data_IF_939838123020
#
_entry.id   IF_939838123020
#
_cell.length_a   1.000
_cell.length_b   1.000
_cell.length_c   1.000
_cell.angle_alpha   90.00
_cell.angle_beta   90.00
_cell.angle_gamma   90.00
#
_symmetry.space_group_name_H-M   'P 1'
#
loop_
_entity.id
_entity.type
_entity.pdbx_description
1 polymer ?
2 polymer ?
3 non-polymer ?
4 water ?
#
# COMPACT_ATOMS: atom_id res chain seq x y z
N UNK A 6 19.99 -10.66 -22.54
CA UNK A 6 19.72 -12.09 -22.37
C UNK A 6 18.23 -12.44 -22.59
N UNK A 7 17.34 -11.57 -22.10
CA UNK A 7 15.89 -11.72 -22.22
C UNK A 7 15.38 -12.93 -21.46
N UNK A 8 14.58 -12.69 -20.43
CA UNK A 8 14.04 -13.75 -19.59
C UNK A 8 12.54 -13.50 -19.41
N UNK A 9 11.89 -14.49 -18.83
CA UNK A 9 10.46 -14.48 -18.61
C UNK A 9 10.12 -14.03 -17.19
N UNK A 10 9.04 -13.26 -17.08
CA UNK A 10 8.52 -12.77 -15.81
C UNK A 10 7.01 -12.94 -15.82
N UNK A 11 6.48 -13.57 -14.78
CA UNK A 11 5.05 -13.66 -14.53
C UNK A 11 4.70 -12.65 -13.45
N UNK A 12 3.60 -11.91 -13.66
CA UNK A 12 3.12 -10.91 -12.70
C UNK A 12 1.61 -11.09 -12.55
N UNK A 13 1.14 -11.16 -11.31
CA UNK A 13 -0.29 -11.24 -11.03
C UNK A 13 -0.96 -9.87 -11.16
N UNK A 14 -2.16 -9.86 -11.71
CA UNK A 14 -2.94 -8.64 -11.88
C UNK A 14 -4.12 -8.61 -10.93
N UNK A 15 -4.67 -7.43 -10.65
CA UNK A 15 -5.76 -7.36 -9.65
C UNK A 15 -6.96 -8.24 -9.94
N UNK A 16 -7.29 -8.50 -11.21
CA UNK A 16 -8.45 -9.33 -11.54
C UNK A 16 -8.16 -10.82 -11.39
N UNK A 17 -7.10 -11.17 -10.69
CA UNK A 17 -6.77 -12.57 -10.44
C UNK A 17 -6.14 -13.29 -11.62
N UNK A 18 -5.87 -12.61 -12.73
CA UNK A 18 -5.13 -13.22 -13.82
C UNK A 18 -3.65 -12.87 -13.69
N UNK A 19 -2.85 -13.44 -14.59
CA UNK A 19 -1.44 -13.13 -14.60
C UNK A 19 -1.05 -12.75 -16.03
N UNK A 20 -0.03 -11.94 -16.15
CA UNK A 20 0.55 -11.65 -17.44
C UNK A 20 2.01 -12.07 -17.40
N UNK A 21 2.53 -12.46 -18.56
CA UNK A 21 3.89 -12.90 -18.74
C UNK A 21 4.58 -11.88 -19.66
N UNK A 22 5.75 -11.35 -19.25
CA UNK A 22 6.51 -10.42 -20.08
C UNK A 22 7.94 -10.92 -20.27
N UNK A 23 8.46 -10.76 -21.50
CA UNK A 23 9.90 -10.92 -21.76
C UNK A 23 10.61 -9.63 -21.42
N UNK A 24 11.67 -9.70 -20.63
CA UNK A 24 12.44 -8.51 -20.26
C UNK A 24 13.92 -8.87 -20.16
N UNK A 25 14.76 -7.85 -20.29
CA UNK A 25 16.17 -8.03 -20.00
C UNK A 25 16.35 -8.45 -18.55
N UNK A 26 17.32 -9.34 -18.33
CA UNK A 26 17.54 -9.91 -17.01
C UNK A 26 17.70 -8.85 -15.94
N UNK A 27 18.47 -7.80 -16.24
CA UNK A 27 18.79 -6.77 -15.26
C UNK A 27 17.85 -5.56 -15.34
N UNK A 28 16.62 -5.75 -15.80
CA UNK A 28 15.63 -4.68 -15.77
C UNK A 28 15.33 -4.28 -14.33
N UNK A 29 15.15 -2.99 -14.11
CA UNK A 29 14.76 -2.53 -12.79
C UNK A 29 13.25 -2.43 -12.71
N UNK A 30 12.74 -2.11 -11.52
CA UNK A 30 11.30 -2.26 -11.30
C UNK A 30 10.50 -1.38 -12.25
N UNK A 31 10.98 -0.15 -12.51
CA UNK A 31 10.22 0.73 -13.40
C UNK A 31 10.25 0.24 -14.85
N UNK A 32 11.37 -0.34 -15.30
CA UNK A 32 11.35 -0.94 -16.64
C UNK A 32 10.39 -2.13 -16.72
N UNK A 33 10.39 -3.03 -15.73
CA UNK A 33 9.41 -4.11 -15.76
C UNK A 33 8.00 -3.55 -15.70
N UNK A 34 7.79 -2.52 -14.87
CA UNK A 34 6.46 -2.00 -14.70
C UNK A 34 5.91 -1.43 -16.01
N UNK A 35 6.75 -0.69 -16.77
CA UNK A 35 6.31 -0.13 -18.04
C UNK A 35 6.03 -1.22 -19.07
N UNK A 36 6.85 -2.27 -19.08
CA UNK A 36 6.58 -3.39 -19.98
C UNK A 36 5.22 -4.02 -19.67
N UNK A 37 4.89 -4.17 -18.38
CA UNK A 37 3.60 -4.75 -18.00
C UNK A 37 2.45 -3.83 -18.36
N UNK A 38 2.59 -2.53 -18.05
CA UNK A 38 1.52 -1.57 -18.31
C UNK A 38 1.17 -1.51 -19.79
N UNK A 39 2.19 -1.52 -20.65
CA UNK A 39 1.92 -1.58 -22.09
C UNK A 39 1.17 -2.86 -22.46
N UNK A 40 1.63 -4.01 -21.93
CA UNK A 40 1.04 -5.31 -22.30
C UNK A 40 -0.43 -5.41 -21.88
N UNK A 41 -0.80 -4.87 -20.72
CA UNK A 41 -2.20 -4.99 -20.29
C UNK A 41 -3.07 -3.84 -20.77
N UNK A 42 -2.50 -2.88 -21.48
CA UNK A 42 -3.31 -1.84 -22.09
C UNK A 42 -3.60 -0.63 -21.24
N UNK A 43 -2.72 -0.32 -20.29
CA UNK A 43 -2.84 0.95 -19.59
C UNK A 43 -2.41 2.09 -20.49
N UNK A 44 -3.10 3.22 -20.37
CA UNK A 44 -2.77 4.39 -21.14
C UNK A 44 -1.92 5.33 -20.29
N UNK A 45 -1.60 6.50 -20.86
CA UNK A 45 -0.69 7.43 -20.22
C UNK A 45 -1.25 8.02 -18.93
N UNK A 46 -2.58 8.07 -18.78
CA UNK A 46 -3.16 8.47 -17.50
C UNK A 46 -3.16 7.34 -16.49
N UNK A 47 -3.63 6.14 -16.89
CA UNK A 47 -3.88 5.06 -15.95
C UNK A 47 -2.58 4.50 -15.37
N UNK A 48 -1.49 4.51 -16.15
CA UNK A 48 -0.21 3.93 -15.75
C UNK A 48 0.33 4.56 -14.47
N UNK A 49 -0.05 5.79 -14.18
CA UNK A 49 0.43 6.49 -12.99
C UNK A 49 -0.28 6.05 -11.72
N UNK A 50 -1.21 5.11 -11.80
CA UNK A 50 -2.02 4.78 -10.65
C UNK A 50 -1.68 3.41 -10.07
N UNK A 51 -0.75 2.69 -10.67
CA UNK A 51 -0.42 1.35 -10.23
C UNK A 51 1.09 1.22 -10.12
N UNK A 52 1.53 0.10 -9.52
CA UNK A 52 2.93 -0.16 -9.25
C UNK A 52 3.13 -1.65 -8.98
N UNK A 53 4.41 -2.03 -8.94
CA UNK A 53 4.86 -3.39 -8.74
C UNK A 53 5.07 -3.67 -7.25
N UNK A 54 4.54 -4.78 -6.78
CA UNK A 54 4.62 -5.14 -5.37
C UNK A 54 5.08 -6.57 -5.28
N UNK A 55 5.68 -6.93 -4.14
CA UNK A 55 6.05 -8.31 -3.83
C UNK A 55 5.13 -8.84 -2.73
N UNK A 56 4.57 -10.03 -2.95
CA UNK A 56 3.72 -10.66 -1.95
C UNK A 56 4.63 -11.17 -0.84
N UNK A 57 4.53 -10.56 0.34
CA UNK A 57 5.30 -11.04 1.49
C UNK A 57 4.60 -12.19 2.19
N UNK A 58 3.30 -12.04 2.40
CA UNK A 58 2.52 -13.01 3.14
C UNK A 58 1.10 -12.87 2.66
N UNK A 59 0.21 -13.69 3.22
CA UNK A 59 -1.19 -13.58 2.88
C UNK A 59 -1.76 -12.22 3.22
N UNK A 60 -1.24 -11.55 4.24
CA UNK A 60 -1.80 -10.28 4.67
C UNK A 60 -0.92 -9.07 4.37
N UNK A 61 0.17 -9.20 3.60
CA UNK A 61 1.00 -8.04 3.36
C UNK A 61 1.75 -8.13 2.04
N UNK A 62 1.70 -7.05 1.26
CA UNK A 62 2.52 -6.93 0.06
C UNK A 62 3.31 -5.65 0.18
N UNK A 63 4.54 -5.68 -0.29
CA UNK A 63 5.43 -4.53 -0.12
C UNK A 63 5.80 -3.98 -1.49
N UNK A 64 5.82 -2.65 -1.58
CA UNK A 64 6.16 -2.02 -2.84
C UNK A 64 7.62 -2.25 -3.19
N UNK A 65 7.88 -2.57 -4.44
CA UNK A 65 9.25 -2.65 -4.93
C UNK A 65 9.82 -1.26 -5.04
N UNK A 66 11.05 -1.08 -4.54
CA UNK A 66 11.78 0.16 -4.63
C UNK A 66 12.32 0.32 -6.05
N UNK A 67 12.67 1.53 -6.46
CA UNK A 67 13.14 1.70 -7.86
C UNK A 67 14.42 0.92 -8.19
N UNK A 68 15.35 0.74 -7.23
CA UNK A 68 16.62 0.06 -7.50
C UNK A 68 16.58 -1.45 -7.30
N UNK A 69 15.40 -2.06 -7.34
CA UNK A 69 15.34 -3.50 -7.21
C UNK A 69 15.30 -4.14 -8.61
N UNK A 70 15.58 -5.45 -8.67
CA UNK A 70 15.51 -6.16 -9.93
C UNK A 70 14.42 -7.21 -9.83
N UNK A 71 13.25 -6.96 -10.40
CA UNK A 71 12.13 -7.88 -10.17
C UNK A 71 12.42 -9.30 -10.61
N UNK A 72 13.27 -9.51 -11.61
CA UNK A 72 13.59 -10.89 -11.97
C UNK A 72 14.30 -11.62 -10.85
N UNK A 73 15.19 -10.95 -10.13
CA UNK A 73 15.83 -11.55 -8.97
C UNK A 73 14.80 -12.01 -7.95
N UNK A 74 13.86 -11.13 -7.59
CA UNK A 74 12.83 -11.48 -6.61
C UNK A 74 11.98 -12.64 -7.11
N UNK A 75 11.66 -12.64 -8.40
CA UNK A 75 10.84 -13.69 -9.00
C UNK A 75 11.51 -15.06 -8.86
N UNK A 76 12.75 -15.18 -9.34
CA UNK A 76 13.45 -16.47 -9.29
C UNK A 76 13.63 -16.92 -7.84
N UNK A 77 13.89 -15.98 -6.95
CA UNK A 77 14.19 -16.32 -5.57
C UNK A 77 12.98 -16.92 -4.84
N UNK A 78 11.77 -16.56 -5.25
CA UNK A 78 10.54 -17.04 -4.63
C UNK A 78 9.79 -18.04 -5.51
N UNK A 79 10.44 -18.55 -6.55
CA UNK A 79 9.77 -19.38 -7.54
C UNK A 79 9.78 -20.85 -7.13
N UNK A 80 8.68 -21.54 -7.40
CA UNK A 80 8.62 -22.99 -7.26
C UNK A 80 7.81 -23.58 -8.40
N UNK A 81 7.96 -24.89 -8.59
CA UNK A 81 7.09 -25.61 -9.52
C UNK A 81 5.61 -25.48 -9.11
N UNK A 82 5.32 -25.48 -7.82
CA UNK A 82 3.95 -25.27 -7.36
C UNK A 82 3.59 -23.79 -7.34
N UNK A 83 3.63 -23.17 -6.16
CA UNK A 83 3.31 -21.76 -5.87
C UNK A 83 2.22 -21.16 -6.77
N UNK A 84 1.02 -20.89 -6.22
CA UNK A 84 -0.05 -20.27 -7.04
C UNK A 84 0.40 -19.01 -7.76
N UNK A 85 1.16 -19.18 -8.85
CA UNK A 85 1.57 -18.08 -9.67
C UNK A 85 2.95 -17.52 -9.40
N UNK A 86 3.00 -16.41 -8.66
CA UNK A 86 4.18 -15.57 -8.64
C UNK A 86 4.10 -14.64 -7.43
N UNK A 87 5.27 -14.14 -7.02
CA UNK A 87 5.32 -13.20 -5.91
C UNK A 87 5.22 -11.75 -6.35
N UNK A 88 5.23 -11.48 -7.65
CA UNK A 88 5.08 -10.12 -8.14
C UNK A 88 3.62 -9.84 -8.42
N UNK A 89 3.16 -8.64 -8.05
CA UNK A 89 1.78 -8.31 -8.33
C UNK A 89 1.65 -6.82 -8.64
N UNK A 90 0.65 -6.49 -9.45
CA UNK A 90 0.29 -5.11 -9.77
C UNK A 90 -0.78 -4.65 -8.80
N UNK A 91 -0.53 -3.53 -8.12
CA UNK A 91 -1.57 -3.00 -7.24
C UNK A 91 -1.66 -1.50 -7.40
N UNK A 92 -2.76 -0.95 -6.93
CA UNK A 92 -2.95 0.49 -7.00
C UNK A 92 -1.98 1.19 -6.06
N UNK A 93 -1.48 2.37 -6.46
CA UNK A 93 -0.51 3.14 -5.65
C UNK A 93 -1.05 4.57 -5.64
N UNK A 94 -1.90 4.85 -4.66
CA UNK A 94 -2.69 6.07 -4.63
C UNK A 94 -3.30 6.27 -3.26
N UNK A 95 -3.09 7.43 -2.65
CA UNK A 95 -3.73 7.68 -1.38
C UNK A 95 -4.97 8.57 -1.46
N UNK A 96 -5.08 9.44 -2.47
CA UNK A 96 -6.19 10.40 -2.58
C UNK A 96 -7.36 9.79 -3.35
N UNK A 97 -8.47 9.49 -2.66
CA UNK A 97 -9.56 8.78 -3.34
C UNK A 97 -10.27 9.62 -4.41
N UNK A 98 -10.22 10.95 -4.36
CA UNK A 98 -10.87 11.73 -5.41
C UNK A 98 -10.20 11.52 -6.77
N UNK A 99 -8.87 11.38 -6.80
CA UNK A 99 -8.20 11.16 -8.06
C UNK A 99 -8.72 9.92 -8.78
N UNK A 100 -9.08 8.88 -8.02
CA UNK A 100 -9.56 7.69 -8.67
C UNK A 100 -11.04 7.78 -9.03
N UNK A 101 -11.80 8.64 -8.35
CA UNK A 101 -13.17 8.92 -8.80
C UNK A 101 -13.15 9.54 -10.20
N UNK A 102 -12.17 10.39 -10.48
CA UNK A 102 -12.04 10.91 -11.83
C UNK A 102 -11.86 9.82 -12.89
N UNK A 103 -11.51 8.59 -12.50
CA UNK A 103 -11.31 7.51 -13.46
C UNK A 103 -12.51 6.60 -13.61
N UNK A 104 -13.66 6.97 -13.06
CA UNK A 104 -14.82 6.08 -13.13
C UNK A 104 -15.24 5.79 -14.56
N UNK A 105 -14.75 6.55 -15.55
CA UNK A 105 -15.08 6.31 -16.96
C UNK A 105 -13.99 5.56 -17.71
N UNK A 106 -12.99 4.99 -17.02
CA UNK A 106 -11.95 4.21 -17.68
C UNK A 106 -12.14 2.74 -17.28
N UNK A 107 -12.50 1.91 -18.27
CA UNK A 107 -12.89 0.54 -17.99
C UNK A 107 -11.78 -0.24 -17.30
N UNK A 108 -10.54 -0.06 -17.76
CA UNK A 108 -9.42 -0.81 -17.19
C UNK A 108 -9.22 -0.43 -15.73
N UNK A 109 -9.07 0.87 -15.46
CA UNK A 109 -8.89 1.35 -14.10
C UNK A 109 -9.99 0.83 -13.18
N UNK A 110 -11.25 1.05 -13.56
CA UNK A 110 -12.37 0.63 -12.71
C UNK A 110 -12.29 -0.87 -12.43
N UNK A 111 -12.06 -1.66 -13.46
CA UNK A 111 -11.94 -3.11 -13.26
C UNK A 111 -10.86 -3.44 -12.24
N UNK A 112 -9.68 -2.82 -12.39
CA UNK A 112 -8.57 -3.12 -11.49
C UNK A 112 -8.86 -2.61 -10.10
N UNK A 113 -9.43 -1.39 -10.00
CA UNK A 113 -9.78 -0.85 -8.70
C UNK A 113 -10.82 -1.74 -8.03
N UNK A 114 -11.81 -2.19 -8.81
CA UNK A 114 -12.88 -3.03 -8.27
C UNK A 114 -12.35 -4.34 -7.74
N UNK A 115 -11.58 -5.10 -8.55
CA UNK A 115 -11.11 -6.40 -8.07
C UNK A 115 -10.18 -6.26 -6.87
N UNK A 116 -9.33 -5.25 -6.85
CA UNK A 116 -8.48 -5.13 -5.66
C UNK A 116 -9.30 -4.77 -4.44
N UNK A 117 -10.35 -3.96 -4.61
CA UNK A 117 -11.16 -3.56 -3.47
C UNK A 117 -11.91 -4.75 -2.90
N UNK A 118 -12.42 -5.65 -3.75
CA UNK A 118 -13.14 -6.82 -3.26
C UNK A 118 -12.21 -7.69 -2.42
N UNK A 119 -11.00 -7.90 -2.91
CA UNK A 119 -10.02 -8.67 -2.15
C UNK A 119 -9.61 -7.94 -0.88
N UNK A 120 -9.53 -6.62 -0.91
CA UNK A 120 -9.16 -5.86 0.27
C UNK A 120 -10.28 -5.90 1.32
N UNK A 121 -11.54 -6.09 0.89
CA UNK A 121 -12.64 -6.30 1.84
C UNK A 121 -12.53 -7.70 2.47
N UNK A 122 -12.38 -8.73 1.62
CA UNK A 122 -12.15 -10.09 2.11
C UNK A 122 -11.07 -10.16 3.18
N UNK A 123 -9.96 -9.45 2.97
CA UNK A 123 -8.81 -9.56 3.86
C UNK A 123 -8.94 -8.71 5.12
N UNK A 124 -9.99 -7.87 5.24
CA UNK A 124 -10.19 -7.04 6.42
C UNK A 124 -9.59 -5.64 6.38
N UNK A 125 -9.01 -5.23 5.26
CA UNK A 125 -8.38 -3.91 5.23
C UNK A 125 -9.42 -2.80 5.24
N UNK A 126 -10.55 -3.03 4.60
CA UNK A 126 -11.61 -2.05 4.48
C UNK A 126 -12.75 -2.53 5.37
N UNK A 127 -13.12 -1.70 6.35
CA UNK A 127 -14.09 -2.07 7.36
C UNK A 127 -15.48 -1.77 6.79
N UNK A 128 -16.01 -2.72 6.04
CA UNK A 128 -17.26 -2.50 5.33
C UNK A 128 -18.40 -3.32 5.92
N UNK A 129 -18.21 -3.88 7.13
CA UNK A 129 -19.15 -4.86 7.68
C UNK A 129 -20.58 -4.33 7.77
N UNK A 130 -20.75 -3.11 8.25
CA UNK A 130 -22.11 -2.64 8.51
C UNK A 130 -22.94 -2.50 7.23
N UNK A 131 -22.30 -2.44 6.05
CA UNK A 131 -23.00 -2.43 4.78
C UNK A 131 -22.60 -3.63 3.91
N UNK A 132 -22.19 -4.71 4.57
CA UNK A 132 -21.72 -5.89 3.85
C UNK A 132 -22.76 -6.42 2.87
N UNK A 133 -24.03 -6.43 3.26
CA UNK A 133 -25.08 -6.99 2.41
C UNK A 133 -25.31 -6.13 1.17
N UNK A 134 -25.36 -4.80 1.34
CA UNK A 134 -25.64 -3.90 0.23
C UNK A 134 -24.47 -3.86 -0.76
N UNK A 135 -23.23 -3.95 -0.27
CA UNK A 135 -22.09 -4.10 -1.17
C UNK A 135 -22.14 -5.43 -1.92
N UNK A 136 -22.51 -6.50 -1.22
CA UNK A 136 -22.58 -7.83 -1.83
C UNK A 136 -23.57 -7.88 -2.99
N UNK A 137 -24.72 -7.21 -2.87
CA UNK A 137 -25.64 -7.19 -4.00
C UNK A 137 -25.11 -6.35 -5.16
N UNK A 138 -24.38 -5.26 -4.90
CA UNK A 138 -23.73 -4.56 -6.00
C UNK A 138 -22.63 -5.42 -6.63
N UNK A 139 -21.84 -6.11 -5.79
CA UNK A 139 -20.87 -7.05 -6.30
C UNK A 139 -21.53 -8.10 -7.20
N UNK A 140 -22.59 -8.75 -6.71
CA UNK A 140 -23.28 -9.76 -7.50
C UNK A 140 -23.76 -9.23 -8.85
N UNK A 141 -24.30 -8.00 -8.89
CA UNK A 141 -24.73 -7.44 -10.16
C UNK A 141 -23.58 -6.82 -10.97
N UNK A 142 -22.34 -6.88 -10.48
CA UNK A 142 -21.19 -6.35 -11.20
C UNK A 142 -21.38 -4.87 -11.50
N UNK A 143 -21.96 -4.15 -10.56
CA UNK A 143 -22.11 -2.70 -10.67
C UNK A 143 -20.85 -2.07 -10.09
N UNK A 144 -19.79 -2.06 -10.91
CA UNK A 144 -18.45 -1.86 -10.39
C UNK A 144 -18.26 -0.45 -9.85
N UNK A 145 -18.69 0.56 -10.62
CA UNK A 145 -18.54 1.94 -10.17
C UNK A 145 -19.39 2.19 -8.93
N UNK A 146 -20.62 1.68 -8.91
CA UNK A 146 -21.47 1.89 -7.74
C UNK A 146 -20.88 1.21 -6.49
N UNK A 147 -20.39 0.00 -6.65
CA UNK A 147 -19.69 -0.69 -5.56
C UNK A 147 -18.53 0.14 -5.05
N UNK A 148 -17.66 0.63 -5.94
CA UNK A 148 -16.52 1.45 -5.52
C UNK A 148 -16.97 2.78 -4.90
N UNK A 149 -17.98 3.42 -5.47
CA UNK A 149 -18.41 4.71 -4.93
C UNK A 149 -18.89 4.57 -3.49
N UNK A 150 -19.59 3.46 -3.19
CA UNK A 150 -19.93 3.11 -1.81
C UNK A 150 -18.70 2.78 -0.98
N UNK A 151 -17.85 1.88 -1.48
CA UNK A 151 -16.72 1.42 -0.66
C UNK A 151 -15.73 2.53 -0.32
N UNK A 152 -15.58 3.52 -1.19
CA UNK A 152 -14.62 4.60 -0.95
C UNK A 152 -15.00 5.43 0.28
N UNK A 153 -16.23 5.30 0.77
CA UNK A 153 -16.68 6.02 1.96
C UNK A 153 -16.44 5.22 3.26
N UNK A 155 -14.06 3.02 6.27
CA UNK A 155 -12.78 3.17 6.95
C UNK A 155 -11.80 2.22 6.29
N UNK A 156 -10.57 2.70 6.14
CA UNK A 156 -9.51 1.88 5.61
C UNK A 156 -9.38 1.87 4.11
N UNK A 157 -10.27 2.52 3.36
CA UNK A 157 -10.02 2.65 1.93
C UNK A 157 -8.76 3.51 1.70
N UNK A 158 -7.86 3.00 0.85
CA UNK A 158 -6.58 3.65 0.52
C UNK A 158 -5.74 3.92 1.78
N UNK A 159 -5.71 2.94 2.68
CA UNK A 159 -4.83 2.93 3.86
C UNK A 159 -3.85 1.77 3.70
N UNK A 160 -2.56 2.03 3.92
CA UNK A 160 -1.53 0.98 3.90
C UNK A 160 -1.31 0.52 5.33
N UNK A 161 -1.48 -0.77 5.60
CA UNK A 161 -1.29 -1.34 6.93
C UNK A 161 -0.04 -2.20 6.90
N UNK A 162 0.86 -1.97 7.84
CA UNK A 162 2.12 -2.66 7.96
C UNK A 162 2.04 -3.73 9.05
N UNK A 163 2.79 -4.82 8.90
CA UNK A 163 2.80 -5.86 9.94
C UNK A 163 3.33 -5.31 11.27
N UNK A 164 2.82 -5.85 12.36
CA UNK A 164 3.21 -5.35 13.69
C UNK A 164 4.72 -5.48 13.88
N UNK A 165 5.29 -4.52 14.60
CA UNK A 165 6.72 -4.55 14.85
C UNK A 165 7.02 -3.68 16.06
N UNK A 166 8.26 -3.79 16.55
CA UNK A 166 8.74 -3.04 17.71
C UNK A 166 8.88 -1.56 17.42
N UNK A 167 8.78 -0.78 18.48
CA UNK A 167 8.82 0.68 18.44
C UNK A 167 9.58 1.18 19.67
N UNK A 168 10.52 2.10 19.47
CA UNK A 168 11.35 2.56 20.59
C UNK A 168 10.60 3.47 21.55
N UNK A 169 9.39 3.88 21.20
CA UNK A 169 8.58 4.72 22.07
C UNK A 169 7.46 3.94 22.75
N UNK A 170 7.60 2.62 22.86
CA UNK A 170 6.74 1.78 23.67
C UNK A 170 7.65 0.97 24.57
N UNK A 171 7.31 0.90 25.86
CA UNK A 171 8.13 0.13 26.78
C UNK A 171 7.96 -1.36 26.53
N UNK A 172 6.71 -1.82 26.41
CA UNK A 172 6.40 -3.21 26.11
C UNK A 172 5.30 -3.26 25.06
N UNK A 173 5.48 -4.09 24.05
CA UNK A 173 4.47 -4.25 23.02
C UNK A 173 4.91 -3.65 21.70
N UNK A 174 4.07 -3.87 20.70
CA UNK A 174 4.37 -3.54 19.32
C UNK A 174 3.41 -2.46 18.83
N UNK A 175 3.60 -2.03 17.58
CA UNK A 175 2.71 -1.10 16.92
C UNK A 175 2.38 -1.68 15.55
N UNK A 176 1.16 -1.40 15.09
CA UNK A 176 0.77 -1.61 13.71
C UNK A 176 0.59 -0.23 13.11
N UNK A 177 1.33 0.09 12.06
CA UNK A 177 1.24 1.44 11.53
C UNK A 177 0.34 1.45 10.31
N UNK A 178 -0.44 2.51 10.22
CA UNK A 178 -1.45 2.67 9.18
C UNK A 178 -1.23 4.04 8.55
N UNK A 179 -1.03 4.07 7.24
CA UNK A 179 -0.66 5.29 6.54
C UNK A 179 -1.78 5.61 5.57
N UNK A 180 -2.38 6.79 5.72
CA UNK A 180 -3.38 7.24 4.77
C UNK A 180 -3.17 8.72 4.52
N UNK A 181 -3.91 9.25 3.54
CA UNK A 181 -3.84 10.66 3.21
C UNK A 181 -4.28 11.54 4.37
N UNK A 182 -5.12 11.01 5.26
CA UNK A 182 -5.67 11.85 6.32
C UNK A 182 -4.78 11.92 7.55
N UNK A 183 -4.08 10.85 7.92
CA UNK A 183 -3.08 10.94 8.99
C UNK A 183 -2.25 9.65 9.00
N UNK A 184 -1.21 9.68 9.83
CA UNK A 184 -0.34 8.56 10.12
C UNK A 184 -0.76 8.00 11.48
N UNK A 185 -1.17 6.73 11.52
CA UNK A 185 -1.74 6.13 12.73
C UNK A 185 -0.89 4.98 13.22
N UNK A 186 -0.65 4.94 14.53
CA UNK A 186 -0.04 3.80 15.19
C UNK A 186 -1.09 3.14 16.09
N UNK A 187 -1.35 1.86 15.86
CA UNK A 187 -2.21 1.04 16.71
C UNK A 187 -1.35 0.22 17.66
N UNK A 188 -1.62 0.32 18.96
CA UNK A 188 -0.93 -0.51 19.94
C UNK A 188 -1.41 -1.96 19.86
N UNK A 189 -0.45 -2.88 19.97
CA UNK A 189 -0.77 -4.30 20.03
C UNK A 189 0.31 -5.03 20.82
N UNK A 190 0.05 -6.29 21.15
CA UNK A 190 1.02 -7.08 21.89
C UNK A 190 2.19 -7.46 20.98
N UNK A 191 3.22 -8.04 21.60
CA UNK A 191 4.35 -8.59 20.85
C UNK A 191 3.93 -9.74 19.94
N UNK A 192 2.73 -10.30 20.14
CA UNK A 192 2.17 -11.31 19.27
C UNK A 192 1.38 -10.73 18.10
N UNK A 193 0.98 -9.46 18.18
CA UNK A 193 0.12 -8.86 17.19
C UNK A 193 -1.35 -8.86 17.54
N UNK A 194 -1.71 -9.00 18.80
CA UNK A 194 -3.10 -8.89 19.22
C UNK A 194 -3.39 -7.43 19.57
N UNK A 195 -4.38 -6.86 18.91
CA UNK A 195 -4.70 -5.44 19.10
C UNK A 195 -5.01 -5.14 20.55
N UNK A 196 -4.31 -4.17 21.12
CA UNK A 196 -4.70 -3.69 22.44
C UNK A 196 -5.95 -2.84 22.25
N UNK A 197 -5.90 -1.57 22.59
CA UNK A 197 -7.09 -0.75 22.30
C UNK A 197 -6.76 0.71 22.16
N UNK A 198 -5.51 1.08 21.98
CA UNK A 198 -5.09 2.46 21.89
C UNK A 198 -4.62 2.76 20.47
N UNK A 199 -4.76 4.01 20.06
CA UNK A 199 -4.45 4.49 18.72
C UNK A 199 -3.95 5.93 18.80
N UNK A 200 -2.71 6.18 18.34
CA UNK A 200 -2.19 7.53 18.14
C UNK A 200 -2.32 7.89 16.67
N UNK A 201 -2.81 9.10 16.41
CA UNK A 201 -3.03 9.61 15.05
C UNK A 201 -2.25 10.92 14.89
N UNK A 202 -1.12 10.85 14.20
CA UNK A 202 -0.33 12.04 13.88
C UNK A 202 -0.86 12.71 12.63
N UNK A 203 -1.07 14.02 12.68
CA UNK A 203 -1.36 14.78 11.48
C UNK A 203 -0.10 14.93 10.63
N UNK A 204 -0.28 14.93 9.30
CA UNK A 204 0.87 15.12 8.42
C UNK A 204 1.51 16.48 8.63
N UNK A 205 0.71 17.50 8.97
CA UNK A 205 1.25 18.81 9.29
C UNK A 205 2.24 18.78 10.46
N UNK A 206 2.05 17.85 11.40
CA UNK A 206 2.97 17.74 12.53
C UNK A 206 4.31 17.10 12.16
N UNK A 207 4.41 16.46 10.98
CA UNK A 207 5.63 15.77 10.59
C UNK A 207 6.73 16.77 10.25
N UNK A 208 7.83 16.70 10.98
CA UNK A 208 8.98 17.59 10.73
C UNK A 208 9.94 17.00 9.71
N UNK A 209 10.49 15.82 10.01
CA UNK A 209 11.35 15.15 9.06
C UNK A 209 11.27 13.66 9.33
N UNK A 210 11.78 12.89 8.38
CA UNK A 210 11.72 11.46 8.47
C UNK A 210 12.93 10.89 7.73
N UNK A 211 13.22 9.62 7.99
CA UNK A 211 14.47 9.05 7.52
C UNK A 211 14.41 7.55 7.75
N UNK A 212 15.41 6.86 7.22
CA UNK A 212 15.58 5.43 7.44
C UNK A 212 16.91 5.20 8.15
N UNK A 213 17.04 4.02 8.71
CA UNK A 213 18.27 3.55 9.36
C UNK A 213 18.51 2.13 8.86
N UNK A 214 19.27 2.01 7.76
CA UNK A 214 19.51 0.69 7.15
C UNK A 214 20.16 -0.26 8.16
N UNK A 215 21.19 0.21 8.86
CA UNK A 215 21.90 -0.63 9.82
C UNK A 215 20.96 -1.14 10.91
N UNK A 216 20.22 -0.21 11.54
CA UNK A 216 19.31 -0.57 12.60
C UNK A 216 17.97 -1.14 12.17
N UNK A 217 17.70 -1.22 10.86
CA UNK A 217 16.43 -1.71 10.33
C UNK A 217 15.26 -0.92 10.93
N UNK A 218 15.29 0.39 10.72
CA UNK A 218 14.31 1.25 11.34
C UNK A 218 13.82 2.30 10.35
N UNK A 219 12.54 2.66 10.49
CA UNK A 219 12.05 3.91 9.93
C UNK A 219 11.88 4.91 11.06
N UNK A 220 12.30 6.15 10.83
CA UNK A 220 12.29 7.22 11.83
C UNK A 220 11.45 8.39 11.35
N UNK A 221 10.72 9.02 12.28
CA UNK A 221 10.04 10.27 12.00
C UNK A 221 10.11 11.14 13.24
N UNK A 222 10.23 12.44 13.00
CA UNK A 222 10.32 13.46 14.02
C UNK A 222 9.07 14.31 13.92
N UNK A 223 8.27 14.31 14.98
CA UNK A 223 7.03 15.06 15.01
C UNK A 223 7.09 16.15 16.08
N UNK A 224 6.36 17.25 15.84
CA UNK A 224 6.18 18.31 16.81
C UNK A 224 4.69 18.42 17.09
N UNK A 225 4.27 18.07 18.30
CA UNK A 225 2.86 18.07 18.67
C UNK A 225 2.54 19.19 19.65
N UNK A 226 1.30 19.68 19.55
CA UNK A 226 0.79 20.72 20.40
C UNK A 226 1.74 21.90 20.55
N UNK A 227 2.60 21.81 21.55
CA UNK A 227 3.58 22.85 21.84
C UNK A 227 4.94 22.31 22.25
N UNK A 228 5.11 20.99 22.32
CA UNK A 228 6.34 20.42 22.87
C UNK A 228 7.46 20.41 21.82
N UNK A 229 8.64 20.04 22.28
CA UNK A 229 9.82 20.04 21.43
C UNK A 229 9.76 18.88 20.43
N UNK A 230 10.21 19.09 19.19
CA UNK A 230 10.23 17.98 18.23
C UNK A 230 10.94 16.76 18.79
N UNK A 231 10.38 15.58 18.50
CA UNK A 231 10.83 14.32 19.06
C UNK A 231 10.87 13.25 17.96
N UNK A 232 11.87 12.36 18.03
CA UNK A 232 12.06 11.29 17.06
C UNK A 232 11.44 9.99 17.58
N UNK A 233 10.70 9.31 16.71
CA UNK A 233 10.15 7.99 16.99
C UNK A 233 10.75 7.00 16.01
N UNK A 234 11.23 5.87 16.51
CA UNK A 234 11.82 4.81 15.67
C UNK A 234 10.86 3.62 15.63
N UNK A 235 10.48 3.23 14.42
CA UNK A 235 9.71 2.01 14.16
C UNK A 235 10.67 0.99 13.55
N UNK A 236 10.81 -0.16 14.21
CA UNK A 236 11.75 -1.18 13.76
C UNK A 236 11.06 -2.12 12.76
N UNK A 237 10.75 -1.57 11.60
CA UNK A 237 10.12 -2.50 10.65
C UNK A 237 11.14 -3.00 9.62
N UNK A 238 11.11 -4.25 9.17
CA UNK A 238 11.97 -4.60 8.02
C UNK A 238 11.58 -3.84 6.74
N UNK A 239 10.43 -3.16 6.69
CA UNK A 239 10.00 -2.47 5.47
C UNK A 239 10.17 -0.96 5.60
N UNK A 240 11.32 -0.53 6.15
CA UNK A 240 11.56 0.89 6.35
C UNK A 240 11.62 1.65 5.02
N UNK A 241 12.08 1.03 3.94
CA UNK A 241 12.14 1.75 2.67
C UNK A 241 10.74 1.97 2.10
N UNK A 242 9.86 0.96 2.18
CA UNK A 242 8.47 1.13 1.78
C UNK A 242 7.79 2.20 2.63
N UNK A 243 7.98 2.15 3.95
CA UNK A 243 7.40 3.19 4.78
C UNK A 243 7.89 4.57 4.37
N UNK A 244 9.19 4.69 4.10
CA UNK A 244 9.73 5.97 3.67
C UNK A 244 9.11 6.42 2.35
N UNK A 245 8.94 5.50 1.40
CA UNK A 245 8.25 5.81 0.16
C UNK A 245 6.83 6.29 0.42
N UNK A 246 6.17 5.77 1.44
CA UNK A 246 4.79 6.17 1.72
C UNK A 246 4.73 7.63 2.18
N UNK A 247 5.63 8.02 3.07
CA UNK A 247 5.72 9.43 3.46
C UNK A 247 5.95 10.33 2.24
N UNK A 248 6.91 9.95 1.39
CA UNK A 248 7.23 10.80 0.24
C UNK A 248 6.00 10.94 -0.64
N UNK A 249 5.27 9.84 -0.79
CA UNK A 249 4.11 9.85 -1.67
C UNK A 249 2.97 10.66 -1.04
N UNK A 250 2.82 10.58 0.29
CA UNK A 250 1.68 11.28 0.88
C UNK A 250 1.85 12.79 0.75
N UNK A 251 3.06 13.29 1.02
CA UNK A 251 3.30 14.74 0.90
C UNK A 251 3.20 15.21 -0.56
N UNK A 253 1.07 13.85 -2.79
CA UNK A 253 -0.36 13.95 -3.05
C UNK A 253 -1.03 15.12 -2.30
N UNK A 254 -0.50 15.46 -1.13
CA UNK A 254 -1.03 16.60 -0.38
C UNK A 254 -0.76 17.93 -1.09
N UNK A 255 0.45 18.10 -1.64
CA UNK A 255 0.77 19.35 -2.31
C UNK A 255 -0.14 19.59 -3.50
N UNK A 256 -0.44 18.53 -4.25
CA UNK A 256 -1.19 18.61 -5.49
C UNK A 256 -2.66 18.33 -5.29
N UNK A 257 -3.12 18.35 -4.05
CA UNK A 257 -4.53 18.17 -3.77
C UNK A 257 -5.32 19.27 -4.46
N UNK A 258 -6.28 18.87 -5.29
CA UNK A 258 -7.05 19.81 -6.09
C UNK A 258 -8.52 19.86 -5.67
N UNK A 259 -8.81 19.57 -4.41
CA UNK A 259 -10.20 19.53 -3.97
C UNK A 259 -10.26 19.91 -2.49
N UNK A 260 -11.29 20.66 -2.13
CA UNK A 260 -11.57 21.02 -0.74
C UNK A 260 -12.20 19.88 0.05
N UNK A 261 -12.68 18.84 -0.65
CA UNK A 261 -13.40 17.76 0.02
C UNK A 261 -12.72 16.41 -0.25
N UNK B 8 8.15 9.07 28.75
CA UNK B 8 8.78 8.36 27.63
C UNK B 8 7.73 8.02 26.57
N UNK B 9 7.20 6.81 26.68
CA UNK B 9 6.08 6.26 25.92
C UNK B 9 5.07 7.27 25.40
N UNK B 10 4.89 7.33 24.08
CA UNK B 10 3.77 8.07 23.52
C UNK B 10 2.47 7.29 23.68
N UNK B 11 2.56 6.04 24.13
CA UNK B 11 1.41 5.18 24.36
C UNK B 11 1.13 5.00 25.86
#
# INVERSE_FOLDING_TARGET
SNAGVSDVELRVALPDGTTVTVRVKKNSTTDQVYQAIAAKVGMDSTTVNYFALFEVISHSFVRKLAPNEFPHKLYIQNYTSAVPGTCLTIRKWLFTTEEEILLNDNDLAVTYFFHQAVDDVKKGYIKAEEKSYQLQKLYEQRKMVMYLNMLRTXEGYNEIIFPHCACDSRRKGHVITAISITHFKLHACTEEGQLENQVIAFEWDEMQRWDTDEEGMAFCFEYARGEKKPRWVKIFTPYFNYMHECFERVFXELKWRKEEY
SIFDDDMDDIFSSG
#
